data_IF_936073448888
#
_entry.id   IF_936073448888
#
_cell.length_a   1.000
_cell.length_b   1.000
_cell.length_c   1.000
_cell.angle_alpha   90.00
_cell.angle_beta   90.00
_cell.angle_gamma   90.00
#
_symmetry.space_group_name_H-M   'P 1'
#
loop_
_entity.id
_entity.type
_entity.pdbx_description
1 polymer ?
#
# COMPACT_ATOMS: atom_id res chain seq x y z
N UNK A 1 -43.68 -12.82 11.13
CA UNK A 1 -42.48 -13.23 11.75
C UNK A 1 -42.53 -12.62 13.15
N UNK A 2 -42.18 -13.50 13.72
CA UNK A 2 -42.66 -13.55 15.38
C UNK A 2 -41.16 -13.74 16.51
N UNK A 3 -41.51 -13.26 17.59
CA UNK A 3 -40.26 -13.20 18.04
C UNK A 3 -40.65 -13.21 19.95
N UNK A 4 -39.86 -13.58 20.25
CA UNK A 4 -39.73 -13.60 21.82
C UNK A 4 -38.31 -13.50 22.32
N UNK A 5 -38.49 -12.15 23.48
CA UNK A 5 -37.57 -11.45 24.30
C UNK A 5 -37.29 -12.31 25.20
N UNK A 6 -36.05 -13.20 25.96
CA UNK A 6 -36.17 -13.52 27.32
C UNK A 6 -34.26 -13.08 27.66
N UNK A 7 -35.20 -12.42 28.99
CA UNK A 7 -33.95 -11.53 29.85
C UNK A 7 -33.13 -13.08 30.12
N UNK A 8 -31.27 -12.56 30.11
CA UNK A 8 -30.84 -13.63 30.72
C UNK A 8 -31.03 -13.61 32.37
N UNK A 9 -30.90 -15.04 32.57
CA UNK A 9 -30.50 -15.58 34.03
C UNK A 9 -29.11 -15.09 34.37
N UNK A 10 -29.19 -14.61 35.34
CA UNK A 10 -27.51 -14.34 35.64
C UNK A 10 -26.63 -15.31 35.94
N UNK A 11 -25.60 -15.34 34.86
CA UNK A 11 -24.94 -16.74 35.42
C UNK A 11 -23.79 -16.79 36.85
N UNK A 12 -24.37 -16.94 37.94
CA UNK A 12 -23.98 -17.16 39.22
C UNK A 12 -24.21 -18.89 39.35
N UNK A 13 -25.21 -19.24 38.07
CA UNK A 13 -25.49 -20.80 38.49
C UNK A 13 -24.29 -21.42 37.76
N UNK A 14 -23.56 -22.54 37.98
CA UNK A 14 -22.70 -23.26 37.53
C UNK A 14 -23.43 -24.54 36.52
N UNK A 15 -22.91 -24.67 35.25
CA UNK A 15 -23.20 -25.41 34.18
C UNK A 15 -24.52 -25.49 33.77
N UNK A 16 -25.45 -24.63 33.80
CA UNK A 16 -27.01 -24.35 32.84
C UNK A 16 -26.26 -23.57 31.31
N UNK A 17 -26.46 -24.42 30.71
CA UNK A 17 -26.40 -23.95 29.23
C UNK A 17 -28.27 -23.41 29.39
N UNK A 18 -27.89 -21.89 28.63
CA UNK A 18 -29.36 -20.94 28.17
C UNK A 18 -30.13 -22.19 27.88
N UNK A 19 -31.54 -21.53 28.44
CA UNK A 19 -32.69 -22.58 28.64
C UNK A 19 -33.07 -21.95 27.36
N UNK A 20 -33.13 -22.82 25.94
CA UNK A 20 -33.97 -22.45 24.81
C UNK A 20 -35.29 -22.97 24.80
N UNK A 21 -35.68 -21.56 24.07
CA UNK A 21 -37.60 -21.25 24.19
C UNK A 21 -37.89 -23.09 23.16
N UNK A 22 -39.06 -23.85 23.54
CA UNK A 22 -39.29 -24.59 23.83
C UNK A 22 -40.74 -24.21 22.33
N UNK A 23 -40.57 -24.68 21.45
CA UNK A 23 -42.36 -24.47 20.12
C UNK A 23 -43.11 -24.07 21.20
N UNK A 24 -43.86 -24.58 21.88
CA UNK A 24 -44.86 -24.54 22.37
C UNK A 24 -44.54 -23.37 23.76
N UNK A 25 -43.47 -23.02 24.05
CA UNK A 25 -43.31 -21.51 25.06
C UNK A 25 -44.01 -20.65 24.37
N UNK A 26 -42.63 -20.72 23.08
CA UNK A 26 -42.94 -19.81 22.19
C UNK A 26 -44.25 -19.22 21.36
N UNK A 27 -44.93 -20.39 21.00
CA UNK A 27 -46.58 -20.29 20.58
C UNK A 27 -47.37 -19.68 21.35
N UNK A 28 -46.98 -19.69 23.07
CA UNK A 28 -47.87 -19.04 23.92
C UNK A 28 -47.30 -17.91 24.14
N UNK A 29 -46.12 -17.43 23.82
CA UNK A 29 -45.88 -15.97 24.32
C UNK A 29 -45.32 -15.11 23.00
N UNK A 30 -45.02 -15.67 21.84
CA UNK A 30 -44.66 -15.02 20.54
C UNK A 30 -45.17 -13.64 20.35
N UNK A 31 -44.58 -12.41 20.74
CA UNK A 31 -45.12 -11.08 19.71
C UNK A 31 -45.13 -11.10 18.51
N UNK A 32 -45.82 -10.71 17.89
CA UNK A 32 -45.64 -10.44 15.94
C UNK A 32 -44.92 -9.54 15.93
N UNK A 33 -43.70 -9.23 15.23
CA UNK A 33 -42.62 -8.98 14.80
C UNK A 33 -43.07 -7.82 13.74
N UNK A 34 -43.53 -8.47 12.42
CA UNK A 34 -43.94 -8.11 11.03
C UNK A 34 -45.08 -8.70 10.84
N UNK A 35 -45.77 -8.31 10.03
CA UNK A 35 -46.84 -8.90 8.87
C UNK A 35 -46.40 -8.44 7.38
N UNK A 36 -46.35 -9.85 6.71
CA UNK A 36 -45.80 -9.19 5.28
C UNK A 36 -46.40 -9.25 4.35
N UNK A 37 -47.32 -8.30 3.93
CA UNK A 37 -48.92 -8.81 3.41
C UNK A 37 -48.35 -9.92 1.85
N UNK A 38 -49.32 -10.22 1.09
CA UNK A 38 -48.52 -10.92 -0.25
C UNK A 38 -48.06 -9.90 -1.46
N UNK A 39 -48.39 -8.67 -1.35
CA UNK A 39 -48.33 -7.92 -2.48
C UNK A 39 -47.22 -7.12 -2.04
N UNK A 40 -46.65 -7.63 -1.54
CA UNK A 40 -44.80 -6.79 -0.49
C UNK A 40 -44.21 -8.12 -0.66
N UNK A 41 -44.45 -9.28 -0.84
CA UNK A 41 -43.35 -10.59 -0.83
C UNK A 41 -42.36 -10.20 -2.35
N UNK A 42 -42.83 -9.66 -2.93
CA UNK A 42 -41.93 -9.50 -4.29
C UNK A 42 -40.48 -8.60 -3.63
N UNK A 43 -41.20 -7.33 -3.28
CA UNK A 43 -40.10 -6.58 -2.54
C UNK A 43 -38.88 -7.48 -1.30
N UNK A 44 -39.28 -8.35 -0.73
CA UNK A 44 -38.29 -9.55 -0.01
C UNK A 44 -37.69 -10.76 -1.24
N UNK A 45 -38.01 -10.92 -2.07
CA UNK A 45 -37.54 -11.78 -2.69
C UNK A 45 -35.97 -11.86 -3.47
N UNK A 46 -35.15 -12.88 -2.76
CA UNK A 46 -33.30 -12.80 -3.25
C UNK A 46 -33.89 -12.51 -4.33
N UNK A 47 -32.74 -11.42 -4.99
CA UNK A 47 -32.12 -11.26 -6.62
C UNK A 47 -31.19 -11.99 -6.75
N UNK A 48 -31.46 -12.62 -7.93
CA UNK A 48 -30.73 -13.69 -8.67
C UNK A 48 -30.82 -15.18 -8.47
N UNK A 49 -31.90 -15.38 -7.32
CA UNK A 49 -32.70 -16.85 -7.12
C UNK A 49 -33.19 -17.54 -8.47
N UNK A 50 -32.69 -18.27 -9.26
CA UNK A 50 -34.00 -19.11 -10.65
C UNK A 50 -34.71 -19.75 -9.62
N UNK A 51 -34.88 -19.87 -8.28
CA UNK A 51 -35.16 -20.92 -7.78
C UNK A 51 -36.79 -20.40 -7.22
N UNK A 52 -38.24 -21.29 -6.97
CA UNK A 52 -38.94 -20.43 -6.89
C UNK A 52 -38.79 -20.23 -5.28
N UNK A 53 -38.86 -19.75 -4.46
CA UNK A 53 -39.06 -19.26 -2.99
C UNK A 53 -38.22 -18.96 -1.98
N UNK A 54 -37.58 -18.17 -1.92
CA UNK A 54 -36.38 -17.63 -1.10
C UNK A 54 -36.49 -16.11 -0.98
N UNK A 55 -36.54 -15.82 0.39
CA UNK A 55 -37.31 -14.45 0.59
C UNK A 55 -36.09 -14.05 1.74
N UNK A 56 -35.75 -12.99 2.04
CA UNK A 56 -34.83 -12.16 2.99
C UNK A 56 -35.85 -10.75 3.00
N UNK A 57 -35.41 -10.76 5.04
CA UNK A 57 -36.05 -9.78 5.57
C UNK A 57 -35.15 -9.45 6.74
N UNK A 58 -35.00 -8.15 7.06
CA UNK A 58 -33.85 -7.74 7.68
C UNK A 58 -34.47 -6.88 9.10
N UNK A 59 -34.30 -7.69 10.28
CA UNK A 59 -34.82 -7.02 11.29
C UNK A 59 -33.73 -6.51 11.84
N UNK A 60 -33.77 -4.99 12.25
CA UNK A 60 -33.21 -3.66 12.81
C UNK A 60 -33.65 -3.73 14.50
N UNK A 61 -32.01 -4.17 15.14
CA UNK A 61 -32.03 -3.94 16.60
C UNK A 61 -31.80 -2.49 16.78
N UNK A 62 -33.29 -2.39 17.95
CA UNK A 62 -33.36 -0.53 18.19
C UNK A 62 -32.27 -1.04 19.89
N UNK A 63 -32.46 0.57 19.88
CA UNK A 63 -31.16 0.53 21.64
C UNK A 63 -31.83 0.05 22.74
N UNK A 64 -32.96 -0.61 22.79
CA UNK A 64 -33.71 -1.38 23.59
C UNK A 64 -33.27 -3.15 23.70
N UNK A 65 -32.95 -3.51 22.10
CA UNK A 65 -33.03 -4.99 21.91
C UNK A 65 -31.38 -5.16 22.16
N UNK A 66 -30.93 -4.36 22.56
CA UNK A 66 -29.14 -4.87 22.66
C UNK A 66 -29.04 -4.87 24.02
N UNK A 67 -30.06 -5.07 24.99
CA UNK A 67 -29.94 -5.15 26.08
C UNK A 67 -29.27 -7.03 26.14
N UNK A 68 -29.19 -7.35 27.45
CA UNK A 68 -28.62 -8.86 27.50
C UNK A 68 -29.98 -9.83 27.62
N UNK A 69 -30.56 -10.19 26.23
CA UNK A 69 -31.56 -10.71 26.07
C UNK A 69 -31.24 -11.85 24.82
N UNK A 70 -32.21 -12.75 24.98
CA UNK A 70 -32.16 -14.24 23.49
C UNK A 70 -33.35 -13.58 22.60
N UNK A 71 -33.01 -13.60 22.01
CA UNK A 71 -34.13 -12.96 20.76
C UNK A 71 -34.64 -14.12 19.78
N UNK A 72 -35.27 -15.15 20.56
CA UNK A 72 -35.65 -16.04 19.67
C UNK A 72 -37.06 -16.03 18.42
N UNK A 73 -36.35 -15.99 17.04
CA UNK A 73 -37.90 -15.68 16.82
C UNK A 73 -38.37 -16.72 15.20
N UNK A 74 -39.81 -16.92 15.26
CA UNK A 74 -40.22 -17.82 14.51
C UNK A 74 -41.20 -17.65 13.68
N UNK A 75 -41.64 -18.10 12.00
CA UNK A 75 -42.07 -17.44 10.87
C UNK A 75 -43.40 -18.50 10.78
N UNK A 76 -44.21 -18.06 10.46
CA UNK A 76 -45.27 -18.73 10.34
C UNK A 76 -46.59 -18.07 8.67
N UNK A 77 -47.13 -18.79 8.15
CA UNK A 77 -47.89 -18.12 7.25
C UNK A 77 -49.29 -18.49 7.08
N UNK A 78 -49.95 -16.81 7.05
CA UNK A 78 -51.51 -17.23 6.71
C UNK A 78 -52.10 -17.16 5.07
N UNK A 79 -53.19 -18.47 5.16
CA UNK A 79 -53.76 -18.52 3.78
C UNK A 79 -54.79 -17.28 3.60
N UNK A 80 -55.25 -17.32 2.29
CA UNK A 80 -56.72 -16.57 2.04
C UNK A 80 -57.46 -16.83 2.77
N UNK A 81 -57.61 -17.77 3.31
CA UNK A 81 -58.42 -17.63 4.58
C UNK A 81 -58.07 -17.48 5.99
N UNK A 82 -57.47 -16.97 5.94
CA UNK A 82 -57.19 -16.46 7.62
C UNK A 82 -56.32 -18.18 8.49
N UNK A 83 -56.61 -18.86 8.08
CA UNK A 83 -55.57 -20.05 8.44
C UNK A 83 -53.94 -20.09 8.66
N UNK A 84 -53.92 -20.15 9.83
CA UNK A 84 -52.35 -20.19 10.30
C UNK A 84 -51.35 -21.55 10.04
N UNK A 85 -50.38 -21.58 9.43
CA UNK A 85 -49.30 -22.69 9.56
C UNK A 85 -49.02 -22.83 10.95
N UNK A 86 -48.36 -24.10 11.68
CA UNK A 86 -47.37 -24.18 12.65
C UNK A 86 -46.49 -23.33 11.97
N UNK A 87 -45.30 -22.72 13.23
CA UNK A 87 -44.15 -22.03 12.89
C UNK A 87 -42.93 -23.05 12.79
N UNK A 88 -42.33 -22.34 12.12
CA UNK A 88 -41.03 -22.95 11.47
C UNK A 88 -39.96 -23.14 12.76
N UNK A 89 -39.10 -24.01 12.25
CA UNK A 89 -37.90 -23.92 12.96
C UNK A 89 -37.53 -22.62 13.83
N UNK A 90 -37.26 -22.53 14.88
CA UNK A 90 -37.10 -21.22 16.14
C UNK A 90 -35.40 -21.05 15.56
N UNK A 91 -35.19 -19.65 15.35
CA UNK A 91 -33.98 -18.80 15.53
C UNK A 91 -33.48 -18.19 16.20
N UNK A 92 -32.94 -18.59 17.48
CA UNK A 92 -31.99 -18.01 18.52
C UNK A 92 -30.82 -17.01 18.12
N UNK A 93 -31.18 -15.78 18.32
CA UNK A 93 -29.80 -15.14 18.62
C UNK A 93 -29.55 -14.48 19.53
N UNK A 94 -28.30 -13.86 20.25
CA UNK A 94 -28.05 -13.51 21.20
C UNK A 94 -27.28 -11.46 20.56
N UNK A 95 -27.77 -11.10 20.39
CA UNK A 95 -27.25 -9.40 20.27
C UNK A 95 -25.95 -9.56 20.87
N UNK A 96 -24.87 -8.82 20.65
CA UNK A 96 -23.63 -8.09 21.24
C UNK A 96 -23.50 -6.61 20.69
N UNK A 97 -23.33 -6.17 21.89
CA UNK A 97 -23.12 -4.41 21.64
C UNK A 97 -21.36 -4.66 21.30
N UNK A 98 -21.26 -4.22 20.40
CA UNK A 98 -20.17 -4.06 19.50
C UNK A 98 -19.87 -2.49 19.37
N UNK A 99 -18.54 -2.39 19.00
CA UNK A 99 -17.86 -0.62 18.66
C UNK A 99 -18.37 -0.18 17.91
N UNK A 100 -18.46 0.64 17.58
CA UNK A 100 -18.72 1.40 15.58
C UNK A 100 -17.38 0.90 15.05
N UNK A 101 -17.35 0.74 13.72
CA UNK A 101 -16.37 1.15 12.84
C UNK A 101 -15.42 2.61 13.27
N UNK A 102 -14.13 2.13 12.90
CA UNK A 102 -12.92 3.16 12.57
C UNK A 102 -13.02 3.98 11.77
N UNK A 103 -12.53 4.92 11.93
CA UNK A 103 -13.33 6.18 11.02
C UNK A 103 -11.98 7.09 10.69
N UNK A 104 -11.93 7.94 9.75
CA UNK A 104 -10.83 8.89 9.38
C UNK A 104 -9.53 8.15 8.95
N UNK A 105 -9.95 7.19 8.18
CA UNK A 105 -8.83 6.40 7.38
C UNK A 105 -8.15 7.30 6.48
N UNK A 106 -6.65 6.98 6.24
CA UNK A 106 -5.64 7.94 5.52
C UNK A 106 -4.56 6.42 5.25
N UNK A 107 -3.83 7.05 4.04
CA UNK A 107 -2.78 5.95 3.69
C UNK A 107 -1.72 6.90 3.19
N UNK A 108 -0.34 6.93 2.98
CA UNK A 108 0.51 7.55 2.96
C UNK A 108 1.30 6.38 2.34
N UNK A 109 1.91 6.73 0.92
CA UNK A 109 3.14 5.75 0.46
C UNK A 109 4.59 5.82 0.98
N UNK A 110 4.92 4.96 1.08
CA UNK A 110 6.50 5.02 0.76
C UNK A 110 7.53 4.52 0.01
N UNK A 111 8.85 4.34 -0.34
CA UNK A 111 9.36 3.10 -1.01
C UNK A 111 8.99 1.76 -0.74
N UNK A 112 8.83 1.17 0.55
CA UNK A 112 8.31 -0.16 0.60
C UNK A 112 7.09 -0.63 1.61
N UNK A 113 6.26 0.53 1.48
CA UNK A 113 5.05 0.13 1.97
C UNK A 113 4.06 1.26 1.84
N UNK A 114 2.80 0.65 1.52
CA UNK A 114 1.44 1.66 2.24
C UNK A 114 1.29 1.73 3.74
N UNK A 115 1.58 2.95 4.18
CA UNK A 115 0.91 2.79 5.84
C UNK A 115 -0.57 3.33 6.16
N UNK A 116 -0.92 2.86 6.26
CA UNK A 116 -2.27 2.59 6.80
C UNK A 116 -2.78 3.40 8.14
N UNK A 117 -3.65 4.82 8.41
CA UNK A 117 -3.25 5.09 9.33
C UNK A 117 -4.97 5.58 9.72
N UNK A 118 -5.37 5.37 11.17
CA UNK A 118 -7.18 5.74 11.16
C UNK A 118 -6.98 6.09 13.10
N UNK A 119 -8.42 6.76 13.22
CA UNK A 119 -8.86 6.92 14.24
C UNK A 119 -10.12 5.47 14.92
N UNK A 120 -9.55 5.66 16.17
CA UNK A 120 -10.58 4.47 16.70
C UNK A 120 -12.12 5.42 16.99
N UNK A 121 -13.41 4.00 16.63
CA UNK A 121 -14.33 4.67 17.12
C UNK A 121 -14.36 5.31 18.73
N UNK A 122 -15.62 6.33 18.66
CA UNK A 122 -15.92 6.79 20.55
C UNK A 122 -16.72 6.00 21.15
N UNK A 123 -17.71 5.36 20.27
CA UNK A 123 -19.02 4.41 20.43
C UNK A 123 -19.29 3.17 20.06
N UNK A 124 -19.76 2.48 20.80
CA UNK A 124 -20.62 1.48 20.56
C UNK A 124 -21.82 1.46 19.78
N UNK A 125 -22.06 0.57 18.80
CA UNK A 125 -23.21 0.69 18.27
C UNK A 125 -24.64 0.97 19.10
N UNK A 126 -24.51 0.72 20.08
CA UNK A 126 -25.97 1.69 20.95
C UNK A 126 -25.81 2.53 21.29
N UNK A 127 -24.71 3.72 21.09
CA UNK A 127 -24.43 4.75 21.47
C UNK A 127 -23.39 4.98 23.04
N UNK A 128 -23.01 3.72 23.53
CA UNK A 128 -22.47 3.72 24.75
C UNK A 128 -20.58 3.87 24.36
N UNK A 129 -20.39 4.37 25.58
CA UNK A 129 -19.04 4.60 25.81
C UNK A 129 -18.17 4.17 27.26
N UNK A 130 -17.08 3.20 27.07
CA UNK A 130 -15.95 3.43 25.91
C UNK A 130 -16.40 2.89 24.86
N UNK A 131 -16.00 2.17 23.88
CA UNK A 131 -16.07 1.41 22.74
C UNK A 131 -15.26 0.06 23.12
N UNK A 132 -15.87 -1.09 22.87
CA UNK A 132 -15.13 -2.22 23.24
C UNK A 132 -14.79 -2.90 21.70
N UNK A 133 -13.71 -3.06 22.09
CA UNK A 133 -13.01 -3.48 20.74
C UNK A 133 -11.32 -4.29 21.65
N UNK A 134 -10.79 -4.83 20.82
CA UNK A 134 -9.31 -5.92 20.82
C UNK A 134 -8.46 -5.29 20.58
N UNK A 135 -8.34 -5.14 18.71
CA UNK A 135 -7.29 -4.12 18.25
C UNK A 135 -8.48 -4.33 16.76
N UNK A 136 -7.88 -4.23 15.62
CA UNK A 136 -8.28 -4.22 14.32
C UNK A 136 -7.98 -5.20 13.38
N UNK A 137 -8.66 -5.55 12.16
CA UNK A 137 -8.14 -5.99 11.00
C UNK A 137 -8.48 -5.05 9.77
N UNK A 138 -7.01 -5.17 9.22
CA UNK A 138 -7.30 -4.31 7.82
C UNK A 138 -7.60 -5.06 6.56
N UNK A 139 -8.44 -4.70 5.87
CA UNK A 139 -8.77 -5.27 4.71
C UNK A 139 -8.33 -4.51 3.41
N UNK A 140 -8.06 -5.35 2.34
CA UNK A 140 -7.43 -4.86 0.77
C UNK A 140 -8.53 -5.38 -0.23
N UNK A 141 -9.16 -4.65 -0.81
CA UNK A 141 -10.39 -5.11 -1.68
C UNK A 141 -8.89 -5.48 -3.31
N UNK A 142 -9.28 -6.21 -4.03
CA UNK A 142 -8.66 -6.51 -5.28
C UNK A 142 -9.94 -5.69 -6.80
N UNK A 143 -9.58 -5.72 -7.12
CA UNK A 143 -10.09 -5.22 -8.71
C UNK A 143 -11.79 -5.70 -8.97
N UNK A 144 -12.25 -6.48 -8.20
CA UNK A 144 -13.57 -7.44 -8.24
C UNK A 144 -13.92 -7.07 -7.11
N UNK A 145 -13.72 -6.25 -5.93
CA UNK A 145 -13.96 -5.59 -4.66
C UNK A 145 -14.04 -6.81 -3.92
N UNK A 146 -13.33 -8.13 -4.06
CA UNK A 146 -12.97 -9.03 -2.80
C UNK A 146 -12.39 -8.65 -1.95
N UNK A 147 -13.12 -8.37 -0.24
CA UNK A 147 -11.53 -8.20 0.57
C UNK A 147 -11.08 -9.26 0.80
N UNK A 148 -9.90 -9.16 1.28
CA UNK A 148 -9.36 -9.88 1.84
C UNK A 148 -8.28 -9.24 2.98
N UNK A 149 -8.37 -10.16 4.36
CA UNK A 149 -7.46 -9.74 5.64
C UNK A 149 -5.74 -9.74 5.45
N UNK A 150 -5.70 -8.65 6.03
CA UNK A 150 -3.68 -8.50 5.66
C UNK A 150 -3.06 -8.92 6.89
N UNK A 151 -3.59 -8.58 7.68
CA UNK A 151 -2.98 -9.02 9.40
C UNK A 151 -3.45 -10.62 9.68
N UNK A 152 -2.46 -10.94 10.13
CA UNK A 152 -2.97 -12.47 11.04
C UNK A 152 -3.06 -12.50 12.16
N UNK A 153 -2.46 -11.43 13.19
CA UNK A 153 -2.72 -11.33 14.31
C UNK A 153 -3.30 -9.12 14.51
N UNK A 154 -4.32 -9.46 15.46
CA UNK A 154 -4.99 -7.87 15.66
C UNK A 154 -3.79 -7.00 16.14
N UNK A 155 -4.12 -5.84 15.04
CA UNK A 155 -3.00 -4.69 14.92
C UNK A 155 -3.97 -3.74 16.14
N UNK A 156 -2.95 -3.53 17.32
CA UNK A 156 -3.48 -2.61 18.72
C UNK A 156 -3.25 -1.06 18.24
N UNK A 157 -1.51 -0.96 17.31
CA UNK A 157 -1.54 0.65 16.98
C UNK A 157 -2.33 1.06 16.33
N UNK A 158 -2.77 2.56 16.06
CA UNK A 158 -3.24 2.92 14.97
C UNK A 158 -2.82 3.27 13.83
N UNK A 159 -1.82 2.18 13.16
CA UNK A 159 -1.40 2.12 12.26
C UNK A 159 -1.03 0.94 11.54
N UNK A 160 -0.86 0.97 10.27
CA UNK A 160 -0.80 -0.81 9.26
C UNK A 160 0.39 -0.38 8.39
N UNK A 161 1.70 -1.17 8.24
CA UNK A 161 2.46 -0.92 6.90
C UNK A 161 1.74 -2.06 5.53
N UNK A 162 1.42 -1.93 5.05
CA UNK A 162 1.08 -2.89 3.82
C UNK A 162 2.29 -3.35 3.05
N UNK A 163 2.87 -3.91 3.10
CA UNK A 163 4.97 -3.85 2.39
C UNK A 163 4.28 -5.17 0.71
N UNK A 164 3.24 -5.47 0.81
CA UNK A 164 2.90 -6.11 -0.64
C UNK A 164 2.00 -4.89 -1.37
N UNK A 165 3.20 -4.24 -1.96
CA UNK A 165 2.57 -2.92 -3.08
C UNK A 165 3.69 -3.18 -4.15
N UNK A 166 3.24 -2.81 -5.23
CA UNK A 166 3.94 -2.37 -6.53
C UNK A 166 3.45 -0.87 -7.00
N UNK A 167 4.48 -0.14 -6.96
CA UNK A 167 3.84 1.38 -7.75
C UNK A 167 3.72 1.70 -8.55
N UNK A 168 2.96 2.78 -8.78
CA UNK A 168 1.89 2.35 -9.78
C UNK A 168 0.39 2.08 -9.57
N UNK A 169 0.04 0.99 -8.98
CA UNK A 169 -0.96 0.23 -8.87
C UNK A 169 -1.76 1.10 -7.76
N UNK A 170 -3.03 0.68 -8.09
CA UNK A 170 -4.08 1.60 -7.02
C UNK A 170 -4.47 0.78 -6.15
N UNK A 171 -4.62 0.67 -5.23
CA UNK A 171 -5.05 0.03 -3.51
C UNK A 171 -6.47 0.73 -2.98
N UNK A 172 -7.02 -0.39 -2.46
CA UNK A 172 -8.57 -0.08 -1.83
C UNK A 172 -8.38 -0.35 -0.45
N UNK A 173 -8.76 0.08 0.87
CA UNK A 173 -8.41 -0.27 2.04
C UNK A 173 -9.66 -0.14 2.71
N UNK A 174 -10.24 -0.92 4.14
CA UNK A 174 -11.22 -0.45 5.04
C UNK A 174 -10.73 -1.54 6.19
N UNK A 175 -11.11 -1.10 7.26
CA UNK A 175 -10.60 -1.36 8.49
C UNK A 175 -12.01 -1.89 9.19
N UNK A 176 -12.12 -2.97 10.36
CA UNK A 176 -13.23 -3.09 11.01
C UNK A 176 -12.29 -3.70 12.43
N UNK A 177 -12.95 -2.85 13.62
CA UNK A 177 -12.39 -3.07 15.12
C UNK A 177 -12.77 -4.73 15.43
N UNK A 178 -12.32 -5.21 16.41
CA UNK A 178 -11.97 -6.60 16.27
C UNK A 178 -12.73 -6.78 17.86
N UNK A 179 -13.50 -7.60 18.59
CA UNK A 179 -13.87 -7.66 19.89
C UNK A 179 -13.60 -8.66 20.34
N UNK A 180 -13.32 -9.55 20.33
CA UNK A 180 -13.24 -10.97 20.67
C UNK A 180 -12.02 -11.20 20.36
N UNK A 181 -11.10 -12.02 21.38
CA UNK A 181 -9.47 -12.36 21.03
C UNK A 181 -9.71 -13.95 20.85
N UNK A 182 -10.80 -14.59 20.61
CA UNK A 182 -10.93 -15.91 20.08
C UNK A 182 -12.42 -15.88 18.61
N UNK A 183 -12.02 -16.85 17.75
CA UNK A 183 -12.44 -17.15 17.29
C UNK A 183 -14.19 -17.55 17.33
N UNK A 184 -15.21 -17.39 16.74
CA UNK A 184 -15.36 -16.29 15.70
C UNK A 184 -15.23 -15.18 16.00
N UNK A 185 -14.21 -14.47 15.48
CA UNK A 185 -13.84 -13.21 15.52
C UNK A 185 -15.11 -12.09 15.40
N UNK A 186 -15.84 -11.34 16.33
CA UNK A 186 -16.45 -10.36 16.35
C UNK A 186 -15.80 -9.04 15.86
N UNK A 187 -16.40 -8.60 14.76
CA UNK A 187 -16.22 -7.30 14.27
C UNK A 187 -17.10 -6.67 13.92
N UNK A 188 -16.94 -4.85 13.68
CA UNK A 188 -17.81 -4.01 13.41
C UNK A 188 -17.76 -4.36 11.98
N UNK A 189 -19.01 -3.08 11.95
CA UNK A 189 -19.37 -2.87 10.21
C UNK A 189 -18.05 -2.48 9.93
N UNK A 190 -18.08 -2.08 8.28
CA UNK A 190 -16.43 -1.82 7.34
C UNK A 190 -16.30 -0.15 8.04
N UNK A 191 -15.34 0.25 8.16
CA UNK A 191 -14.66 1.49 8.00
C UNK A 191 -15.00 2.41 6.46
N UNK A 192 -15.16 3.75 6.13
CA UNK A 192 -14.77 4.10 4.86
C UNK A 192 -13.69 3.02 4.14
N UNK A 193 -13.90 3.44 2.86
CA UNK A 193 -12.88 2.35 1.61
C UNK A 193 -12.24 3.75 1.49
N UNK A 194 -10.56 3.55 1.68
CA UNK A 194 -9.82 4.37 1.62
C UNK A 194 -8.98 4.02 -0.01
N UNK A 195 -8.74 4.89 -0.75
CA UNK A 195 -8.48 4.69 -2.26
C UNK A 195 -7.02 5.10 -2.26
N UNK A 196 -5.98 4.87 -2.53
CA UNK A 196 -4.71 5.53 -3.01
C UNK A 196 -3.98 4.43 -4.17
N UNK A 197 -3.64 5.55 -4.87
CA UNK A 197 -2.48 5.19 -6.24
C UNK A 197 -1.39 5.65 -5.39
N UNK A 198 -0.28 4.50 -5.24
CA UNK A 198 1.04 4.20 -5.17
C UNK A 198 1.84 4.30 -5.79
N UNK A 199 1.75 6.23 -6.31
CA UNK A 199 2.81 6.81 -7.10
C UNK A 199 4.44 6.77 -6.08
N UNK A 200 5.33 6.71 -7.42
CA UNK A 200 6.42 6.59 -7.29
C UNK A 200 6.70 8.11 -7.50
N UNK A 201 7.56 8.50 -6.29
CA UNK A 201 8.09 9.77 -6.08
C UNK A 201 9.82 10.12 -5.47
N UNK A 202 10.04 8.86 -5.18
CA UNK A 202 11.08 8.70 -4.07
C UNK A 202 12.22 8.58 -5.53
N UNK A 203 12.91 9.70 -5.33
CA UNK A 203 14.03 9.59 -5.84
C UNK A 203 15.57 8.38 -5.59
N UNK A 204 16.17 8.52 -6.82
CA UNK A 204 17.06 7.50 -6.32
C UNK A 204 18.59 8.03 -5.30
N UNK A 205 19.42 7.38 -4.71
CA UNK A 205 20.20 7.96 -3.89
C UNK A 205 21.33 8.45 -5.28
N UNK A 206 21.80 9.41 -4.20
CA UNK A 206 22.57 10.18 -5.56
C UNK A 206 24.06 9.17 -5.52
N UNK A 207 24.99 9.25 -7.07
CA UNK A 207 25.51 8.53 -7.02
C UNK A 207 27.08 8.73 -6.09
N UNK A 208 27.92 7.85 -5.86
CA UNK A 208 28.46 7.69 -5.61
C UNK A 208 30.18 7.39 -5.88
N UNK A 209 31.22 7.36 -5.27
CA UNK A 209 32.50 7.15 -6.26
C UNK A 209 32.81 7.61 -7.42
N UNK A 210 32.83 8.77 -7.67
CA UNK A 210 32.68 9.45 -8.79
C UNK A 210 34.39 10.05 -9.03
N UNK A 211 34.75 9.45 -10.06
CA UNK A 211 36.58 10.03 -10.78
C UNK A 211 36.48 10.61 -11.98
N UNK A 212 37.03 10.97 -12.45
CA UNK A 212 37.54 11.64 -13.25
C UNK A 212 39.13 11.37 -13.92
N UNK A 213 39.56 11.10 -15.12
CA UNK A 213 40.76 10.87 -15.51
C UNK A 213 41.24 11.96 -17.04
N UNK A 214 41.50 12.92 -16.96
CA UNK A 214 41.87 13.23 -18.57
C UNK A 214 42.99 12.67 -19.50
N UNK A 215 42.24 12.47 -20.79
CA UNK A 215 43.00 11.42 -21.71
C UNK A 215 43.52 12.98 -22.75
N UNK A 216 43.98 12.73 -23.69
CA UNK A 216 44.19 13.90 -24.77
C UNK A 216 43.13 14.65 -25.58
N UNK A 217 42.22 13.46 -25.60
CA UNK A 217 40.90 14.20 -26.55
C UNK A 217 39.70 14.23 -25.57
N UNK A 218 39.85 13.81 -24.58
CA UNK A 218 38.37 13.28 -23.90
C UNK A 218 38.55 13.36 -22.29
N UNK A 219 37.75 13.83 -21.40
CA UNK A 219 37.92 12.90 -19.62
C UNK A 219 37.21 12.17 -19.78
N UNK A 220 37.69 11.14 -19.62
CA UNK A 220 36.78 9.53 -18.63
C UNK A 220 36.45 10.15 -17.15
N UNK A 221 34.67 10.05 -17.16
CA UNK A 221 34.04 9.96 -16.01
C UNK A 221 33.23 8.61 -15.51
N UNK A 222 33.78 8.21 -14.26
CA UNK A 222 33.28 7.08 -14.13
C UNK A 222 32.51 7.12 -12.66
N UNK A 223 31.94 6.11 -12.22
CA UNK A 223 31.23 5.98 -10.63
C UNK A 223 30.77 4.79 -10.28
N UNK A 224 29.93 4.86 -8.72
CA UNK A 224 29.66 3.36 -8.91
C UNK A 224 28.61 3.07 -8.98
N UNK A 225 27.77 2.03 -9.56
CA UNK A 225 26.15 1.82 -9.72
C UNK A 225 25.52 1.93 -8.70
N UNK A 226 24.22 2.18 -9.09
CA UNK A 226 23.25 2.26 -8.22
C UNK A 226 22.93 0.83 -8.29
N UNK A 227 21.89 0.77 -6.88
CA UNK A 227 21.27 -0.28 -6.81
C UNK A 227 19.64 -0.43 -7.20
N UNK A 228 19.08 0.63 -6.98
CA UNK A 228 17.71 0.69 -7.39
C UNK A 228 17.12 -0.11 -8.35
N UNK A 229 16.04 -1.06 -8.10
CA UNK A 229 15.61 -1.73 -9.39
C UNK A 229 15.18 -0.83 -10.75
N UNK A 230 14.80 0.21 -9.58
CA UNK A 230 13.78 0.90 -11.10
C UNK A 230 14.64 2.32 -11.74
N UNK A 231 16.52 2.37 -11.62
CA UNK A 231 16.66 2.99 -12.33
C UNK A 231 16.91 3.15 -13.82
N UNK A 232 16.85 4.06 -14.36
CA UNK A 232 16.28 4.69 -15.98
C UNK A 232 17.95 4.50 -16.21
N UNK A 233 18.87 5.34 -15.30
CA UNK A 233 19.82 5.60 -15.58
C UNK A 233 20.77 7.19 -15.36
N UNK A 234 21.66 8.03 -15.74
CA UNK A 234 22.56 8.70 -14.98
C UNK A 234 22.31 9.92 -15.89
N UNK A 235 22.56 11.11 -15.26
CA UNK A 235 22.69 11.99 -15.96
C UNK A 235 23.61 12.85 -15.64
N UNK A 236 24.98 13.51 -16.60
CA UNK A 236 26.02 13.84 -16.21
C UNK A 236 25.96 15.54 -16.86
N UNK A 237 26.38 16.03 -16.04
CA UNK A 237 26.70 17.42 -15.97
C UNK A 237 27.87 17.86 -15.37
N UNK A 238 28.49 19.17 -16.38
CA UNK A 238 29.51 20.13 -16.43
C UNK A 238 29.39 21.45 -15.85
N UNK A 239 30.72 21.82 -15.60
CA UNK A 239 31.00 23.34 -15.66
C UNK A 239 32.42 23.60 -15.83
N UNK A 240 32.91 24.66 -16.43
CA UNK A 240 34.38 25.05 -15.94
C UNK A 240 34.20 25.92 -15.34
N UNK A 241 35.76 25.51 -15.23
CA UNK A 241 36.06 26.63 -13.90
C UNK A 241 35.77 28.34 -14.30
N UNK A 242 35.46 28.51 -12.97
CA UNK A 242 34.40 30.33 -12.86
C UNK A 242 33.08 30.34 -13.98
N UNK A 243 32.68 29.20 -14.13
CA UNK A 243 31.24 29.05 -14.76
C UNK A 243 30.56 28.76 -13.05
N UNK A 244 29.73 29.24 -12.89
CA UNK A 244 28.71 29.01 -11.48
C UNK A 244 27.55 28.11 -12.34
N UNK A 245 27.36 27.79 -13.37
CA UNK A 245 25.92 26.88 -13.55
C UNK A 245 26.52 25.78 -14.15
N UNK A 246 26.04 24.46 -13.49
CA UNK A 246 26.22 22.92 -14.08
C UNK A 246 25.38 23.04 -15.74
N UNK A 247 25.82 22.49 -17.15
CA UNK A 247 25.38 22.23 -17.94
C UNK A 247 25.02 21.23 -17.76
N UNK A 248 24.01 20.36 -18.92
CA UNK A 248 23.56 19.23 -18.60
C UNK A 248 24.45 18.21 -20.00
N UNK A 249 25.08 17.29 -19.80
CA UNK A 249 25.83 16.68 -21.28
C UNK A 249 25.28 15.61 -21.96
N UNK A 250 24.54 15.00 -20.96
CA UNK A 250 23.38 13.17 -21.80
C UNK A 250 22.18 14.38 -21.93
N UNK A 251 21.24 14.30 -23.08
CA UNK A 251 20.34 14.96 -22.79
C UNK A 251 19.52 13.76 -22.57
N UNK A 252 19.60 12.55 -22.61
CA UNK A 252 18.80 11.39 -21.69
C UNK A 252 19.40 10.52 -20.62
N UNK A 253 18.95 10.04 -19.86
CA UNK A 253 19.83 9.40 -18.84
C UNK A 253 20.63 8.06 -19.48
N UNK A 254 21.83 7.86 -19.00
CA UNK A 254 22.56 7.21 -19.71
C UNK A 254 22.50 5.69 -18.61
N UNK A 255 22.47 4.05 -19.63
CA UNK A 255 22.60 3.18 -18.62
C UNK A 255 23.87 2.62 -17.63
N UNK A 256 25.16 3.13 -18.46
CA UNK A 256 26.44 2.63 -17.97
C UNK A 256 26.41 3.73 -17.19
N UNK A 257 27.73 3.32 -16.13
CA UNK A 257 28.25 3.99 -15.18
C UNK A 257 29.87 4.80 -15.36
N UNK A 258 29.88 5.00 -16.55
CA UNK A 258 30.85 5.28 -17.30
C UNK A 258 30.76 6.24 -18.29
N UNK A 259 31.32 7.72 -18.65
CA UNK A 259 30.95 8.86 -19.33
C UNK A 259 31.89 8.93 -20.05
N UNK A 260 32.34 9.36 -21.46
CA UNK A 260 33.48 10.47 -21.84
C UNK A 260 33.07 11.76 -22.66
N UNK A 261 33.61 12.82 -21.90
CA UNK A 261 33.52 13.82 -22.19
C UNK A 261 34.52 14.63 -23.41
N UNK A 262 33.82 14.22 -24.53
CA UNK A 262 34.80 14.62 -25.59
C UNK A 262 34.62 16.21 -26.42
N UNK A 263 33.96 17.01 -25.16
CA UNK A 263 33.57 18.17 -26.21
C UNK A 263 34.62 19.16 -25.18
N UNK A 264 35.13 18.69 -24.44
CA UNK A 264 36.68 19.21 -23.60
C UNK A 264 37.83 20.29 -24.53
N UNK A 265 38.05 21.38 -24.14
CA UNK A 265 38.80 22.15 -24.50
C UNK A 265 40.16 21.78 -23.50
N UNK A 266 41.53 21.91 -24.28
CA UNK A 266 42.85 21.80 -24.05
C UNK A 266 43.06 23.16 -23.01
N UNK A 267 44.02 22.98 -21.78
CA UNK A 267 43.91 23.46 -20.70
C UNK A 267 42.74 24.46 -19.88
N UNK A 268 42.22 23.67 -19.79
CA UNK A 268 40.79 23.87 -19.38
C UNK A 268 40.31 23.14 -17.96
N UNK A 269 40.44 23.63 -16.76
CA UNK A 269 39.40 22.82 -15.94
C UNK A 269 38.16 22.65 -15.74
N UNK A 270 37.45 21.40 -15.76
CA UNK A 270 36.23 21.18 -15.45
C UNK A 270 35.74 20.35 -14.15
N UNK A 271 34.65 20.63 -13.49
CA UNK A 271 33.94 20.14 -13.05
C UNK A 271 32.70 19.11 -13.27
N UNK A 272 32.61 18.00 -12.66
CA UNK A 272 31.41 16.84 -12.98
C UNK A 272 30.35 16.85 -11.57
N UNK A 273 29.49 16.14 -11.64
CA UNK A 273 28.50 15.78 -10.61
C UNK A 273 27.69 15.15 -11.51
N UNK A 274 26.92 13.93 -11.01
CA UNK A 274 26.32 12.79 -11.60
C UNK A 274 25.20 12.62 -10.91
N UNK A 275 23.86 12.96 -11.70
CA UNK A 275 22.66 12.00 -11.19
C UNK A 275 21.89 11.48 -11.31
N UNK A 276 21.35 10.42 -10.57
CA UNK A 276 20.38 9.25 -10.94
C UNK A 276 18.77 9.34 -11.49
N UNK A 277 18.56 9.48 -12.13
CA UNK A 277 17.17 8.57 -12.73
C UNK A 277 16.54 8.02 -12.69
N UNK A 278 14.89 7.57 -11.71
CA UNK A 278 14.21 6.40 -12.54
C UNK A 278 13.64 6.29 -13.14
N UNK A 279 12.95 5.20 -13.41
CA UNK A 279 11.43 5.50 -14.73
C UNK A 279 10.30 6.04 -14.53
N UNK A 280 10.32 6.64 -13.03
CA UNK A 280 9.14 7.38 -12.50
C UNK A 280 9.60 9.12 -13.42
N UNK A 281 10.89 9.13 -13.27
CA UNK A 281 11.29 10.15 -13.79
C UNK A 281 12.12 11.24 -12.78
N UNK A 282 12.15 10.42 -11.36
CA UNK A 282 12.05 11.06 -10.26
C UNK A 282 14.56 11.47 -10.09
N UNK A 283 14.47 12.02 -9.75
CA UNK A 283 16.28 12.60 -9.94
C UNK A 283 16.80 12.71 -8.63
N UNK A 284 17.33 11.91 -8.71
CA UNK A 284 18.54 11.78 -7.38
C UNK A 284 19.33 13.22 -6.98
N UNK A 285 19.89 13.98 -5.96
CA UNK A 285 20.68 15.04 -5.77
C UNK A 285 21.53 14.67 -6.29
N UNK A 286 22.28 15.54 -6.93
CA UNK A 286 23.70 15.50 -7.28
C UNK A 286 24.71 15.02 -6.58
N UNK A 287 25.95 13.98 -6.61
CA UNK A 287 27.06 13.73 -6.65
C UNK A 287 28.03 14.54 -5.95
N UNK A 288 28.82 14.14 -5.33
CA UNK A 288 30.16 15.31 -5.02
C UNK A 288 30.53 15.25 -6.02
N UNK A 289 31.14 16.75 -6.34
CA UNK A 289 31.88 17.06 -7.72
C UNK A 289 32.87 16.35 -7.20
N UNK A 290 33.45 16.22 -8.93
CA UNK A 290 35.37 15.91 -9.12
C UNK A 290 35.58 16.93 -9.63
N UNK A 291 36.65 17.33 -9.74
CA UNK A 291 37.47 18.50 -10.55
C UNK A 291 38.41 18.09 -11.89
N UNK A 292 38.76 18.42 -13.16
CA UNK A 292 39.67 17.24 -13.85
C UNK A 292 40.16 18.50 -14.90
N UNK A 293 41.95 18.97 -14.79
CA UNK A 293 41.95 19.87 -16.05
C UNK A 293 42.72 18.84 -17.08
N UNK A 294 42.30 19.38 -18.82
CA UNK A 294 43.29 18.92 -19.57
C UNK A 294 44.33 19.41 -20.03
N UNK A 295 45.25 18.48 -20.65
CA UNK A 295 46.74 18.62 -20.78
C UNK A 295 46.54 19.03 -22.12
N UNK A 296 47.87 20.41 -22.25
CA UNK A 296 48.51 20.69 -23.69
C UNK A 296 48.58 19.62 -24.28
N UNK A 297 47.92 19.77 -25.88
CA UNK A 297 48.15 18.75 -26.42
C UNK A 297 49.89 18.90 -26.92
N UNK A 298 51.08 18.01 -26.77
CA UNK A 298 51.96 17.88 -27.60
C UNK A 298 52.16 18.02 -28.86
N UNK A 299 52.13 18.90 -29.22
CA UNK A 299 52.86 18.97 -30.88
C UNK A 299 54.22 18.98 -30.60
N UNK A 300 55.14 18.59 -29.86
CA UNK A 300 56.35 18.14 -29.92
C UNK A 300 56.85 16.79 -30.00
N UNK A 301 56.29 16.56 -31.70
CA UNK A 301 57.22 15.26 -31.61
C UNK A 301 57.51 14.86 -33.47
N UNK A 302 57.09 16.13 -34.10
CA UNK A 302 57.46 16.63 -35.17
C UNK A 302 58.63 16.85 -36.03
N UNK A 303 59.59 17.67 -34.67
CA UNK A 303 60.73 18.66 -35.05
C UNK A 303 62.10 17.49 -34.53
N UNK A 304 61.76 16.27 -34.40
CA UNK A 304 62.96 15.43 -33.85
C UNK A 304 63.73 14.66 -34.68
N UNK A 305 63.03 15.11 -35.97
CA UNK A 305 63.32 13.86 -37.12
C UNK A 305 64.49 14.39 -38.24
N UNK A 306 64.69 15.98 -38.28
CA UNK A 306 65.42 16.58 -39.14
C UNK A 306 66.77 17.40 -38.44
N UNK A 307 67.02 16.85 -37.44
CA UNK A 307 67.93 16.93 -36.55
C UNK A 307 69.14 15.96 -36.02
N UNK A 308 69.25 14.67 -36.19
CA UNK A 308 69.61 13.54 -36.38
C UNK A 308 70.63 12.77 -37.22
N UNK A 309 70.52 13.31 -38.38
CA UNK A 309 70.79 12.70 -39.58
C UNK A 309 72.38 13.89 -40.16
N UNK A 310 72.99 14.71 -39.13
CA UNK A 310 74.26 15.51 -39.62
C UNK A 310 75.44 15.28 -38.31
N UNK A 311 74.90 14.18 -37.27
CA UNK A 311 76.30 13.99 -36.70
C UNK A 311 76.42 12.65 -36.58
N UNK A 312 76.26 12.04 -37.60
CA UNK A 312 76.79 10.94 -37.87
C UNK A 312 78.05 10.72 -38.98
N UNK A 313 78.00 11.81 -39.23
CA UNK A 313 79.14 11.88 -40.34
C UNK A 313 80.56 12.01 -40.58
N UNK A 314 81.65 11.55 -39.46
CA UNK A 314 82.59 11.74 -38.66
C UNK A 314 82.87 10.84 -37.81
N UNK A 315 83.14 10.00 -38.07
CA UNK A 315 84.42 9.18 -37.40
C UNK A 315 84.41 7.66 -37.91
N UNK A 316 85.26 7.17 -39.22
CA UNK A 316 85.86 6.23 -39.88
C UNK A 316 86.83 6.51 -41.11
N UNK A 317 87.88 7.18 -40.87
CA UNK A 317 88.74 6.47 -42.16
C UNK A 317 90.35 6.65 -42.07
N UNK A 318 91.18 5.54 -42.00
CA UNK A 318 92.85 5.87 -42.02
C UNK A 318 93.05 5.38 -40.20
N UNK A 319 94.04 4.55 -39.97
CA UNK A 319 94.83 3.75 -40.74
C UNK A 319 95.16 2.04 -40.51
N UNK A 320 95.71 1.40 -41.37
CA UNK A 320 96.62 0.56 -41.45
C UNK A 320 97.18 0.04 -42.53
N UNK A 321 98.72 0.04 -42.42
CA UNK A 321 99.81 -0.76 -43.36
C UNK A 321 99.27 -1.29 -44.59
#
# INVERSE_FOLDING_TARGET
IWYVEQERENAEKESGGDKKVTLAEFERIARLAVSIKKERFSAYRAKGSEAPGKFRYFYELTGKDYTPKNLTFGLRVKDRKKRESGFSGLLSIEPKIISLPPVGIKAAVFKDRIEITWNPAEKNIDQSSPPHFKGYNIYKLNEAGLAYRLNSQLVKERKYGDKDMTLGEVYRYFLRAVISDSPPLSESDNSEVMEVLAKDTFAPAAPSGLVSIATEDFISISWDANLERDLAGYRVWRKMEGEDKYILLTPLPIQGNAFNDTSVEKNKRYYYVITAQDKSGNESPKSESVSQATREGSYENLSIYTQKQSLLGCVKRRCSF
#
